data_IF_566775461184
#
_entry.id   IF_566775461184
#
_cell.length_a   1.000
_cell.length_b   1.000
_cell.length_c   1.000
_cell.angle_alpha   90.00
_cell.angle_beta   90.00
_cell.angle_gamma   90.00
#
_symmetry.space_group_name_H-M   'P 1'
#
loop_
_entity.id
_entity.type
_entity.pdbx_description
1 polymer ?
#
# COMPACT_ATOMS: atom_id res chain seq x y z
N UNK A 1 -20.87 11.75 61.32
CA UNK A 1 -19.82 12.04 60.45
C UNK A 1 -20.85 12.93 59.64
N UNK A 2 -20.55 14.32 60.32
CA UNK A 2 -21.85 15.51 59.68
C UNK A 2 -21.69 15.89 58.45
N UNK A 3 -22.53 15.69 57.59
CA UNK A 3 -22.49 15.95 56.53
C UNK A 3 -22.65 17.90 56.24
N UNK A 4 -20.92 18.18 55.70
CA UNK A 4 -21.51 19.51 55.66
C UNK A 4 -22.40 20.05 54.44
N UNK A 5 -23.19 20.74 54.96
CA UNK A 5 -24.49 21.22 53.62
C UNK A 5 -23.08 22.31 52.88
N UNK A 6 -22.57 22.31 51.70
CA UNK A 6 -22.59 22.93 51.04
C UNK A 6 -23.36 24.42 51.12
N UNK A 7 -22.88 25.66 51.43
CA UNK A 7 -23.62 26.56 51.12
C UNK A 7 -23.72 27.23 49.72
N UNK A 8 -24.60 27.21 49.22
CA UNK A 8 -25.33 27.82 47.96
C UNK A 8 -24.82 28.66 47.37
N UNK A 9 -24.35 29.95 48.43
CA UNK A 9 -23.73 30.95 47.83
C UNK A 9 -21.84 31.35 47.74
N UNK A 10 -21.85 29.70 48.51
CA UNK A 10 -19.86 29.66 47.90
C UNK A 10 -19.92 28.56 47.34
N UNK A 11 -21.26 27.79 46.58
CA UNK A 11 -20.89 26.84 45.21
C UNK A 11 -21.23 27.79 44.34
N UNK A 12 -22.52 29.03 44.06
CA UNK A 12 -22.29 30.12 43.29
C UNK A 12 -21.32 30.73 43.00
N UNK A 13 -20.04 31.25 44.02
CA UNK A 13 -19.50 31.92 43.55
C UNK A 13 -18.13 31.03 43.13
N UNK A 14 -17.97 29.78 43.53
CA UNK A 14 -17.48 28.68 42.86
C UNK A 14 -17.44 28.39 41.29
N UNK A 15 -18.35 28.46 41.19
CA UNK A 15 -19.05 28.51 39.77
C UNK A 15 -18.49 29.51 38.84
N UNK A 16 -19.11 30.96 39.10
CA UNK A 16 -18.81 31.71 38.91
C UNK A 16 -17.11 32.08 38.37
N UNK A 17 -16.43 31.85 39.55
CA UNK A 17 -14.50 32.15 38.98
C UNK A 17 -14.20 30.72 38.51
N UNK A 18 -15.31 30.09 38.15
CA UNK A 18 -14.83 28.79 37.34
C UNK A 18 -14.83 28.97 35.93
N UNK A 19 -15.87 29.89 35.77
CA UNK A 19 -16.71 30.00 34.50
C UNK A 19 -16.01 31.45 33.92
N UNK A 20 -14.99 32.18 34.71
CA UNK A 20 -14.35 33.50 34.67
C UNK A 20 -13.14 32.64 34.08
N UNK A 21 -12.57 31.61 34.43
CA UNK A 21 -11.30 31.18 34.32
C UNK A 21 -11.25 30.47 32.88
N UNK A 22 -12.54 30.18 32.29
CA UNK A 22 -12.94 29.25 31.63
C UNK A 22 -12.51 29.92 30.07
N UNK A 23 -13.25 31.12 30.74
CA UNK A 23 -13.52 32.67 29.61
C UNK A 23 -12.40 33.28 29.14
N UNK A 24 -11.43 33.52 30.83
CA UNK A 24 -10.07 33.82 30.07
C UNK A 24 -8.72 33.03 30.05
N UNK A 25 -9.28 31.60 30.24
CA UNK A 25 -8.32 30.58 29.22
C UNK A 25 -8.75 30.86 27.67
N UNK A 26 -9.81 30.50 27.49
CA UNK A 26 -10.27 30.59 26.24
C UNK A 26 -9.48 32.30 25.38
N UNK A 27 -9.78 33.06 26.16
CA UNK A 27 -9.46 33.95 25.40
C UNK A 27 -7.90 34.38 25.59
N UNK A 28 -7.02 33.85 26.16
CA UNK A 28 -5.63 33.48 26.16
C UNK A 28 -5.69 32.26 24.89
N UNK A 29 -6.11 31.66 24.53
CA UNK A 29 -5.72 30.26 23.26
C UNK A 29 -5.90 31.75 22.28
N UNK A 30 -7.01 32.18 22.07
CA UNK A 30 -7.25 33.09 20.94
C UNK A 30 -6.25 33.93 20.42
N UNK A 31 -5.91 35.10 21.80
CA UNK A 31 -5.29 36.21 21.60
C UNK A 31 -3.15 35.72 21.75
N UNK A 32 -3.19 34.91 22.12
CA UNK A 32 -1.30 34.26 22.82
C UNK A 32 -1.13 33.35 22.02
N UNK A 33 -1.96 31.85 21.68
CA UNK A 33 -1.46 31.05 21.21
C UNK A 33 -1.70 30.93 19.47
N UNK A 34 -0.80 31.29 18.95
CA UNK A 34 -1.03 30.84 17.01
C UNK A 34 -1.54 30.08 17.19
N UNK A 35 -3.04 30.39 16.16
CA UNK A 35 -3.70 29.77 15.54
C UNK A 35 -3.31 29.41 14.59
N UNK A 36 -2.48 28.32 14.49
CA UNK A 36 -2.43 27.17 13.34
C UNK A 36 -3.83 26.41 12.98
N UNK A 37 -4.72 27.33 12.03
CA UNK A 37 -4.94 26.92 11.15
C UNK A 37 -4.60 26.52 10.22
N UNK A 38 -4.84 24.73 10.77
CA UNK A 38 -4.85 23.95 10.11
C UNK A 38 -6.38 24.08 9.17
N UNK A 39 -6.00 25.09 8.17
CA UNK A 39 -6.49 25.18 6.98
C UNK A 39 -5.70 23.62 6.25
N UNK A 40 -6.51 22.99 5.82
CA UNK A 40 -6.51 21.78 4.85
C UNK A 40 -6.19 23.07 4.21
N UNK A 41 -4.48 23.46 3.46
CA UNK A 41 -4.28 23.40 2.62
C UNK A 41 -4.16 22.17 1.95
N UNK A 42 -5.31 21.77 0.85
CA UNK A 42 -4.99 20.56 0.07
C UNK A 42 -4.03 21.69 -1.21
N UNK A 43 -2.59 21.53 -0.54
CA UNK A 43 -1.48 22.18 -1.64
C UNK A 43 -2.03 21.53 -2.81
N UNK A 44 -2.34 22.73 -3.61
CA UNK A 44 -2.95 22.34 -5.18
C UNK A 44 -1.16 21.99 -5.14
N UNK A 45 -0.48 21.09 -5.06
CA UNK A 45 0.86 21.20 -5.59
C UNK A 45 0.43 20.97 -6.82
N UNK A 46 1.84 22.07 -7.64
CA UNK A 46 1.68 22.34 -8.75
C UNK A 46 2.38 21.02 -9.09
N UNK A 47 1.38 20.82 -10.40
CA UNK A 47 1.69 19.50 -11.20
C UNK A 47 3.19 19.47 -11.60
N UNK A 48 4.07 18.48 -10.61
CA UNK A 48 5.12 18.27 -11.40
C UNK A 48 5.10 17.41 -12.49
N UNK A 49 5.23 17.97 -13.46
CA UNK A 49 4.49 16.95 -15.01
C UNK A 49 5.80 15.93 -14.66
N UNK A 50 5.73 14.91 -13.68
CA UNK A 50 7.15 14.17 -13.51
C UNK A 50 6.15 12.51 -13.81
N UNK A 51 6.11 12.09 -14.78
CA UNK A 51 5.91 10.63 -15.38
C UNK A 51 5.77 9.49 -14.29
N UNK A 52 5.82 9.36 -12.67
CA UNK A 52 5.37 9.08 -11.81
C UNK A 52 3.94 8.57 -11.36
N UNK A 53 3.45 7.36 -11.88
CA UNK A 53 1.86 7.25 -11.43
C UNK A 53 1.80 7.18 -9.88
N UNK A 54 0.26 8.07 -9.49
CA UNK A 54 -0.38 7.58 -8.23
C UNK A 54 -0.54 6.27 -8.14
N UNK A 55 0.40 6.05 -6.83
CA UNK A 55 0.51 4.71 -6.85
C UNK A 55 -0.76 3.90 -5.53
N UNK A 56 -1.64 5.30 -5.08
CA UNK A 56 -2.74 5.47 -3.98
C UNK A 56 -3.88 5.16 -4.52
N UNK A 57 -4.53 3.80 -4.43
CA UNK A 57 -6.19 3.25 -4.84
C UNK A 57 -6.46 4.13 -3.72
N UNK A 58 -6.05 4.69 -2.58
CA UNK A 58 -7.00 5.34 -1.66
C UNK A 58 -7.81 4.19 -0.93
N UNK A 59 -9.48 4.89 -0.72
CA UNK A 59 -10.18 3.64 0.39
C UNK A 59 -10.99 2.52 -0.21
N UNK A 60 -10.94 2.36 -1.78
CA UNK A 60 -10.96 1.30 -2.95
C UNK A 60 -10.26 0.31 -2.24
N UNK A 61 -8.81 0.10 -2.22
CA UNK A 61 -8.24 -1.07 -1.40
C UNK A 61 -8.30 -1.50 -0.40
N UNK A 62 -9.11 -0.45 0.98
CA UNK A 62 -9.55 -1.49 1.97
C UNK A 62 -10.75 -1.82 1.61
N UNK A 63 -11.89 -1.60 1.17
CA UNK A 63 -12.98 -2.67 0.56
C UNK A 63 -12.84 -3.67 -0.15
N UNK A 64 -12.17 -4.02 -1.11
CA UNK A 64 -11.58 -4.94 -2.26
C UNK A 64 -10.71 -5.79 -1.68
N UNK A 65 -11.18 -6.62 -0.72
CA UNK A 65 -10.55 -7.70 -0.23
C UNK A 65 -10.10 -9.14 -1.52
N UNK A 66 -9.16 -9.47 -1.10
CA UNK A 66 -8.68 -10.43 -2.36
C UNK A 66 -9.58 -11.70 -2.25
N UNK A 67 -10.16 -12.55 -3.19
CA UNK A 67 -11.06 -13.59 -3.02
C UNK A 67 -10.47 -14.69 -4.00
N UNK A 68 -11.02 -15.53 -4.32
CA UNK A 68 -11.08 -16.58 -5.53
C UNK A 68 -9.27 -17.18 -5.86
N UNK A 69 -9.21 -17.94 -4.86
CA UNK A 69 -8.05 -18.19 -5.00
C UNK A 69 -7.19 -19.68 -5.76
N UNK A 70 -6.40 -19.05 -6.17
CA UNK A 70 -5.82 -20.15 -7.38
C UNK A 70 -4.69 -20.59 -6.49
N UNK A 71 -4.02 -21.57 -6.44
CA UNK A 71 -2.91 -22.34 -5.95
C UNK A 71 -1.76 -23.03 -6.83
N UNK A 72 -0.45 -22.81 -6.55
CA UNK A 72 0.51 -23.04 -7.06
C UNK A 72 1.75 -23.68 -6.20
N UNK A 73 2.45 -24.50 -6.97
CA UNK A 73 3.19 -25.31 -6.15
C UNK A 73 4.22 -25.83 -6.87
N UNK A 74 5.62 -25.45 -6.75
CA UNK A 74 6.98 -26.04 -7.22
C UNK A 74 7.51 -26.87 -5.98
N UNK A 75 8.38 -27.30 -6.31
CA UNK A 75 10.06 -27.97 -5.20
C UNK A 75 10.51 -26.83 -4.34
N UNK A 76 9.97 -25.61 -4.92
CA UNK A 76 11.16 -24.34 -4.22
C UNK A 76 10.13 -23.42 -3.52
N UNK A 77 8.85 -23.24 -4.26
CA UNK A 77 7.71 -22.05 -4.08
C UNK A 77 6.54 -22.99 -3.95
N UNK A 78 5.96 -22.19 -2.89
CA UNK A 78 4.34 -22.11 -2.91
C UNK A 78 3.51 -20.61 -2.68
N UNK A 79 2.71 -20.00 -4.24
CA UNK A 79 2.09 -19.40 -4.50
C UNK A 79 0.74 -19.63 -3.89
N UNK A 80 -0.03 -18.55 -3.53
CA UNK A 80 -1.69 -18.03 -3.85
C UNK A 80 -1.69 -17.04 -4.27
N UNK A 81 -2.67 -16.98 -5.56
CA UNK A 81 -3.07 -16.33 -6.11
C UNK A 81 -4.44 -15.94 -5.94
N UNK A 82 -4.86 -14.54 -6.22
CA UNK A 82 -6.17 -14.12 -5.85
C UNK A 82 -6.52 -14.06 -8.26
N UNK A 83 -7.47 -14.48 -7.80
CA UNK A 83 -8.52 -13.86 -9.03
C UNK A 83 -8.33 -12.57 -9.18
N UNK A 84 -9.00 -11.64 -8.57
CA UNK A 84 -8.98 -10.28 -8.15
C UNK A 84 -8.32 -9.46 -8.28
N UNK A 85 -7.52 -8.35 -9.29
CA UNK A 85 -6.25 -7.57 -9.53
C UNK A 85 -5.48 -8.58 -10.01
N UNK A 86 -5.52 -9.93 -9.81
CA UNK A 86 -4.61 -10.76 -10.32
C UNK A 86 -3.24 -10.86 -9.92
N UNK A 87 -3.23 -10.93 -8.45
CA UNK A 87 -2.23 -10.59 -7.12
C UNK A 87 -1.75 -11.56 -6.20
N UNK A 88 -0.73 -11.93 -6.07
CA UNK A 88 -0.31 -12.88 -4.76
C UNK A 88 -0.11 -12.63 -3.35
N UNK A 89 -1.11 -12.83 -2.85
CA UNK A 89 -1.51 -12.83 -1.85
C UNK A 89 -0.95 -13.63 -0.61
N UNK A 90 -0.01 -15.15 -1.20
CA UNK A 90 0.76 -15.48 -0.11
C UNK A 90 1.78 -16.01 -1.07
N UNK A 91 3.20 -16.11 -1.14
CA UNK A 91 4.44 -16.57 -1.51
C UNK A 91 5.07 -17.27 -0.75
N UNK A 92 5.04 -18.40 -0.60
CA UNK A 92 6.21 -19.29 0.70
C UNK A 92 7.28 -19.87 -0.25
N UNK A 93 8.71 -19.76 0.24
CA UNK A 93 9.80 -20.37 0.15
C UNK A 93 9.62 -21.67 1.29
N UNK A 94 9.79 -22.52 0.44
CA UNK A 94 9.46 -23.93 0.93
C UNK A 94 10.75 -24.63 1.65
N UNK A 95 12.08 -23.95 1.07
CA UNK A 95 13.21 -24.54 1.86
C UNK A 95 14.10 -23.54 3.05
N UNK A 96 13.11 -22.88 3.16
CA UNK A 96 13.33 -21.46 4.32
C UNK A 96 12.11 -21.47 5.35
N UNK A 97 11.09 -22.67 4.88
CA UNK A 97 9.62 -22.59 5.10
C UNK A 97 9.41 -20.54 5.87
N UNK A 98 9.63 -19.77 4.49
CA UNK A 98 9.42 -18.47 5.05
C UNK A 98 8.45 -17.55 4.21
N UNK A 99 7.41 -17.16 4.36
CA UNK A 99 6.12 -16.06 3.72
C UNK A 99 7.26 -14.99 3.62
N UNK A 100 7.12 -14.89 2.24
CA UNK A 100 7.35 -13.55 1.75
C UNK A 100 6.53 -12.29 1.52
N UNK A 101 5.18 -12.73 1.81
CA UNK A 101 4.83 -11.25 1.44
C UNK A 101 4.73 -11.22 3.13
N UNK A 102 4.50 -9.87 3.45
CA UNK A 102 4.62 -9.15 5.26
C UNK A 102 3.05 -9.21 5.46
N UNK A 103 3.35 -9.06 6.77
CA UNK A 103 1.95 -8.44 7.42
C UNK A 103 1.60 -7.22 7.31
N UNK A 104 2.33 -6.57 7.13
CA UNK A 104 2.17 -5.42 6.31
C UNK A 104 1.40 -4.95 5.19
N UNK A 105 2.07 -5.90 4.37
CA UNK A 105 1.28 -6.01 2.85
C UNK A 105 -0.23 -6.54 2.94
N UNK A 106 -0.34 -7.65 3.64
CA UNK A 106 -1.58 -7.95 3.67
C UNK A 106 -2.56 -7.05 4.98
N UNK A 107 -1.58 -6.94 5.88
CA UNK A 107 -3.06 -5.67 6.52
C UNK A 107 -3.38 -4.71 5.51
N UNK A 108 -2.39 -4.14 5.01
CA UNK A 108 -3.17 -2.82 4.18
C UNK A 108 -3.13 -3.23 2.77
N UNK A 109 -3.69 -4.58 2.28
CA UNK A 109 -3.88 -5.06 1.43
C UNK A 109 -3.83 -4.40 0.10
N UNK A 110 -2.68 -4.53 0.11
CA UNK A 110 -1.26 -4.25 -1.05
C UNK A 110 -0.26 -5.08 -1.29
N UNK A 111 -0.19 -5.83 -2.22
CA UNK A 111 0.02 -6.76 -2.81
C UNK A 111 1.12 -6.79 -3.89
N UNK A 112 1.98 -7.86 -4.00
CA UNK A 112 2.78 -8.00 -5.46
C UNK A 112 1.80 -8.22 -6.75
N UNK A 113 2.68 -7.77 -7.55
CA UNK A 113 1.70 -7.90 -8.83
C UNK A 113 0.42 -6.81 -8.89
N UNK A 114 0.33 -5.63 -8.61
CA UNK A 114 -0.55 -4.79 -8.64
C UNK A 114 0.00 -3.64 -9.38
N UNK A 115 -0.60 -3.21 -10.29
CA UNK A 115 -0.36 -3.02 -12.13
C UNK A 115 -1.15 -1.38 -11.86
N UNK A 116 -0.30 -0.11 -12.23
CA UNK A 116 -0.42 1.20 -12.35
C UNK A 116 -0.43 1.70 -13.18
N UNK A 117 -1.27 2.65 -13.86
CA UNK A 117 -0.35 3.20 -15.77
C UNK A 117 -0.19 4.97 -14.89
N UNK A 118 -1.04 5.10 -13.77
CA UNK A 118 -1.17 6.72 -13.43
C UNK A 118 -2.91 7.27 -13.65
N UNK A 119 -3.70 6.58 -14.59
CA UNK A 119 -5.02 6.67 -14.55
C UNK A 119 -5.91 5.63 -13.28
N UNK A 120 -6.51 6.64 -12.47
CA UNK A 120 -7.39 6.49 -11.16
C UNK A 120 -8.18 5.14 -12.00
N UNK A 121 -9.16 5.57 -12.70
CA UNK A 121 -10.00 4.68 -13.59
C UNK A 121 -9.34 3.34 -14.18
N UNK A 122 -8.25 3.43 -14.98
CA UNK A 122 -7.42 1.90 -15.69
C UNK A 122 -7.30 1.37 -14.06
N UNK A 123 -6.49 2.27 -13.34
CA UNK A 123 -5.69 1.48 -12.24
C UNK A 123 -6.73 0.54 -10.98
N UNK A 124 -8.03 1.10 -10.96
CA UNK A 124 -8.83 0.87 -10.42
C UNK A 124 -9.69 -0.55 -11.27
N UNK A 125 -9.61 -0.57 -12.17
CA UNK A 125 -10.16 -1.67 -12.85
C UNK A 125 -8.92 -2.85 -13.16
N UNK A 126 -7.66 -2.48 -13.40
CA UNK A 126 -6.63 -3.23 -13.32
C UNK A 126 -6.38 -4.11 -12.09
N UNK A 127 -6.31 -3.41 -11.37
CA UNK A 127 -6.53 -3.86 -9.48
C UNK A 127 -7.67 -4.82 -8.96
N UNK A 128 -8.84 -4.83 -9.09
CA UNK A 128 -10.29 -5.01 -8.78
C UNK A 128 -10.61 -6.14 -9.47
N UNK A 129 -10.38 -6.13 -10.74
CA UNK A 129 -10.81 -6.77 -11.90
C UNK A 129 -10.75 -8.83 -11.76
N UNK A 130 -11.36 -9.62 -12.07
CA UNK A 130 -11.10 -10.77 -12.57
C UNK A 130 -10.26 -11.20 -13.61
N UNK A 131 -8.96 -11.57 -12.75
CA UNK A 131 -7.93 -12.54 -14.29
C UNK A 131 -8.50 -13.95 -14.59
N UNK A 132 -8.46 -14.20 -15.23
CA UNK A 132 -8.25 -15.52 -15.67
C UNK A 132 -6.64 -15.98 -15.55
N UNK A 133 -6.81 -17.00 -14.87
CA UNK A 133 -5.54 -17.62 -14.37
C UNK A 133 -5.20 -19.20 -14.75
N UNK A 134 -4.22 -19.33 -15.50
CA UNK A 134 -4.01 -20.67 -16.35
C UNK A 134 -2.49 -20.98 -15.81
N UNK A 135 -2.52 -22.26 -15.40
CA UNK A 135 -1.02 -22.55 -15.21
C UNK A 135 -0.61 -23.92 -15.85
N UNK A 136 0.02 -23.85 -16.48
CA UNK A 136 0.66 -24.81 -17.71
C UNK A 136 1.94 -25.21 -16.72
N UNK A 137 2.42 -26.31 -16.49
CA UNK A 137 3.86 -26.47 -16.04
C UNK A 137 4.39 -26.00 -14.78
N UNK A 138 5.48 -24.99 -15.05
CA UNK A 138 6.16 -23.61 -14.45
C UNK A 138 5.71 -22.42 -14.97
N UNK A 139 5.06 -22.08 -15.57
CA UNK A 139 4.22 -20.85 -15.74
C UNK A 139 2.70 -20.51 -15.66
N UNK A 140 2.87 -19.32 -15.35
CA UNK A 140 1.52 -19.15 -14.71
C UNK A 140 1.20 -17.66 -15.09
N UNK A 141 -0.13 -17.41 -16.86
CA UNK A 141 -0.61 -16.87 -16.56
C UNK A 141 -1.49 -16.29 -16.56
N UNK A 142 -1.79 -14.75 -16.05
CA UNK A 142 -2.90 -14.05 -15.92
C UNK A 142 -3.13 -13.11 -16.81
N UNK A 143 -4.62 -12.93 -17.21
CA UNK A 143 -5.24 -12.59 -18.64
C UNK A 143 -6.03 -11.71 -18.05
N UNK A 144 -6.16 -10.18 -17.86
CA UNK A 144 -7.77 -9.86 -18.20
C UNK A 144 -7.46 -8.78 -19.80
N UNK A 145 -8.75 -8.57 -20.12
CA UNK A 145 -9.10 -8.15 -21.73
C UNK A 145 -10.61 -7.39 -20.94
N UNK A 146 -10.22 -6.39 -21.99
CA UNK A 146 -11.94 -5.82 -22.09
C UNK A 146 -11.49 -5.45 -23.92
N UNK A 147 -12.67 -4.71 -23.96
CA UNK A 147 -12.85 -4.26 -25.64
C UNK A 147 -12.00 -3.24 -26.26
N UNK A 148 -11.24 -2.85 -25.52
CA UNK A 148 -10.07 -1.61 -25.59
C UNK A 148 -8.85 -2.17 -25.59
N UNK A 149 -8.77 -2.69 -24.46
CA UNK A 149 -7.10 -3.13 -23.68
C UNK A 149 -6.97 -4.43 -23.41
N UNK A 150 -6.03 -4.58 -23.25
CA UNK A 150 -5.30 -5.75 -22.24
C UNK A 150 -4.44 -5.80 -21.57
N UNK A 151 -4.54 -6.77 -20.96
CA UNK A 151 -3.09 -7.23 -19.71
C UNK A 151 -3.00 -8.50 -19.70
N UNK A 152 -1.92 -8.72 -19.54
CA UNK A 152 -1.23 -10.20 -19.56
C UNK A 152 0.12 -10.28 -18.79
N UNK A 153 -0.09 -10.89 -17.71
CA UNK A 153 0.91 -10.97 -16.70
C UNK A 153 1.06 -12.58 -16.90
N UNK A 154 2.50 -12.77 -16.78
CA UNK A 154 3.65 -14.22 -17.18
C UNK A 154 4.29 -14.15 -16.10
N UNK A 155 4.35 -14.93 -15.16
CA UNK A 155 4.83 -15.77 -14.09
C UNK A 155 5.80 -17.45 -14.75
N UNK A 156 7.32 -17.02 -14.97
CA UNK A 156 8.02 -18.25 -14.78
C UNK A 156 8.85 -18.84 -13.87
N UNK A 157 8.13 -19.64 -13.10
CA UNK A 157 8.95 -20.45 -12.25
C UNK A 157 10.51 -20.97 -12.77
N UNK A 158 11.85 -20.40 -12.30
CA UNK A 158 13.36 -20.50 -12.83
C UNK A 158 13.68 -21.60 -11.65
N UNK A 159 12.99 -21.69 -11.12
CA UNK A 159 13.51 -22.57 -9.91
C UNK A 159 13.73 -21.72 -8.34
N UNK A 160 14.82 -20.98 -8.71
CA UNK A 160 15.20 -20.15 -7.76
C UNK A 160 14.29 -18.66 -7.57
N UNK A 161 14.20 -18.27 -8.64
CA UNK A 161 13.10 -17.17 -8.79
C UNK A 161 11.54 -16.78 -9.86
N UNK A 162 11.47 -16.37 -10.10
CA UNK A 162 10.01 -16.39 -10.76
C UNK A 162 10.39 -15.16 -11.95
N UNK A 163 10.76 -14.92 -13.71
CA UNK A 163 10.45 -14.17 -14.19
C UNK A 163 9.28 -13.80 -14.03
N UNK A 164 9.01 -12.52 -14.24
CA UNK A 164 7.71 -11.66 -14.49
C UNK A 164 7.95 -11.02 -15.58
N UNK A 165 6.54 -11.16 -16.56
CA UNK A 165 6.69 -10.66 -18.01
C UNK A 165 5.25 -9.84 -17.87
N UNK A 166 5.18 -8.60 -18.37
CA UNK A 166 3.88 -7.62 -18.30
C UNK A 166 3.89 -7.44 -19.56
N UNK A 167 2.75 -7.97 -20.61
CA UNK A 167 2.27 -7.77 -21.93
C UNK A 167 1.16 -6.55 -21.92
N UNK A 168 1.15 -5.67 -22.22
CA UNK A 168 0.21 -4.50 -22.83
C UNK A 168 -0.22 -4.91 -24.19
N UNK A 169 -1.37 -4.62 -24.28
CA UNK A 169 -2.11 -4.18 -25.68
C UNK A 169 -3.14 -2.85 -25.24
N UNK A 170 -3.01 -1.40 -26.21
CA UNK A 170 -3.18 -0.38 -26.12
C UNK A 170 -3.70 0.22 -24.33
N UNK A 171 -2.85 0.01 -23.76
CA UNK A 171 -2.38 0.49 -22.29
C UNK A 171 -1.31 1.30 -22.45
N UNK A 172 -1.33 2.88 -22.01
CA UNK A 172 -0.32 3.65 -21.61
C UNK A 172 0.98 2.86 -20.72
N UNK A 173 2.01 3.27 -20.44
CA UNK A 173 3.06 2.52 -19.59
C UNK A 173 2.88 2.48 -18.31
N UNK A 174 2.94 1.04 -17.91
CA UNK A 174 2.98 0.42 -16.79
C UNK A 174 3.97 0.12 -15.91
N UNK A 175 3.57 0.21 -14.50
CA UNK A 175 4.41 0.03 -13.42
C UNK A 175 3.94 -1.00 -12.46
N UNK A 176 4.53 -1.67 -12.39
CA UNK A 176 4.29 -3.40 -11.28
C UNK A 176 4.67 -3.06 -10.26
N UNK A 177 3.64 -3.17 -8.78
CA UNK A 177 4.23 -3.62 -7.64
C UNK A 177 4.85 -5.01 -7.53
N UNK A 178 6.32 -5.12 -6.88
CA UNK A 178 6.68 -5.91 -6.57
C UNK A 178 6.76 -6.71 -5.08
N UNK A 179 6.15 -5.92 -4.29
CA UNK A 179 5.89 -6.17 -2.97
C UNK A 179 6.94 -5.39 -2.38
N UNK A 180 6.56 -5.78 -0.90
CA UNK A 180 7.67 -4.37 0.18
C UNK A 180 8.89 -5.65 0.94
N UNK A 181 9.55 -5.11 1.46
CA UNK A 181 10.63 -6.05 1.77
C UNK A 181 10.56 -6.79 2.80
N UNK A 182 10.73 -8.25 2.82
CA UNK A 182 10.69 -9.07 4.37
C UNK A 182 11.35 -8.36 5.34
N UNK A 183 11.16 -8.14 6.60
CA UNK A 183 11.63 -7.59 7.43
C UNK A 183 13.00 -8.75 8.00
N UNK A 184 14.00 -8.89 7.76
CA UNK A 184 14.89 -10.15 8.89
C UNK A 184 15.38 -9.45 9.45
N UNK A 185 15.85 -10.13 10.67
CA UNK A 185 17.27 -9.78 11.05
C UNK A 185 18.68 -9.54 10.38
N UNK A 186 19.35 -9.21 9.77
CA UNK A 186 20.29 -8.73 9.54
C UNK A 186 21.42 -9.96 9.35
N UNK A 187 20.71 -10.41 8.31
CA UNK A 187 21.60 -11.58 7.56
C UNK A 187 22.02 -11.94 6.02
N UNK A 188 21.08 -10.55 5.38
CA UNK A 188 21.31 -10.28 4.19
C UNK A 188 22.79 -9.35 3.77
N UNK A 189 23.62 -8.81 3.31
CA UNK A 189 24.66 -7.99 3.28
C UNK A 189 24.33 -7.01 1.74
N UNK A 190 22.30 -7.19 1.56
CA UNK A 190 22.09 -5.69 0.98
C UNK A 190 20.87 -5.95 0.87
N UNK A 191 20.16 -5.03 1.37
CA UNK A 191 18.56 -5.33 1.05
C UNK A 191 17.86 -3.78 0.22
N UNK A 192 17.71 -3.94 -1.03
CA UNK A 192 16.87 -3.32 -1.71
C UNK A 192 16.87 -3.66 -3.44
N UNK A 193 16.08 -2.63 -4.39
CA UNK A 193 15.93 -3.44 -5.83
C UNK A 193 17.40 -3.26 -6.46
N UNK A 194 17.91 -4.43 -7.34
CA UNK A 194 18.68 -4.65 -8.28
C UNK A 194 18.34 -4.26 -9.70
N UNK A 195 18.86 -3.51 -10.16
CA UNK A 195 18.86 -3.11 -11.51
C UNK A 195 19.51 -3.28 -12.30
N UNK A 196 19.49 -4.18 -13.45
CA UNK A 196 20.37 -4.56 -14.93
C UNK A 196 19.92 -2.99 -15.73
N UNK A 197 20.70 -2.05 -15.81
CA UNK A 197 21.09 -1.34 -17.03
C UNK A 197 22.31 -1.96 -18.16
N UNK A 198 22.11 -2.24 -19.41
CA UNK A 198 22.97 -2.90 -20.34
C UNK A 198 23.83 -4.00 -19.45
N UNK A 199 24.85 -3.74 -19.45
CA UNK A 199 26.06 -4.67 -18.78
C UNK A 199 26.45 -4.20 -17.43
N UNK A 200 25.97 -3.14 -16.75
CA UNK A 200 25.90 -2.76 -15.19
C UNK A 200 24.93 -3.21 -14.69
N UNK A 201 25.45 -3.74 -13.45
CA UNK A 201 24.41 -4.48 -12.20
C UNK A 201 24.34 -3.24 -11.53
N UNK A 202 23.58 -2.39 -10.81
CA UNK A 202 23.02 -1.49 -9.65
C UNK A 202 22.56 -2.13 -8.50
N UNK A 203 22.92 -1.88 -7.61
CA UNK A 203 22.32 -2.37 -6.13
C UNK A 203 21.91 -1.13 -5.62
N UNK A 204 20.45 -0.78 -5.16
CA UNK A 204 19.70 0.57 -5.15
C UNK A 204 19.67 0.35 -3.80
N UNK A 205 20.51 1.16 -2.56
CA UNK A 205 20.08 1.16 -1.22
C UNK A 205 18.65 1.90 -1.32
N UNK A 206 17.73 1.59 -0.27
CA UNK A 206 16.73 2.21 -0.31
C UNK A 206 16.89 4.08 0.26
N UNK A 207 17.78 4.19 0.86
CA UNK A 207 18.76 5.99 0.70
C UNK A 207 19.24 6.20 -0.65
N UNK A 208 19.38 5.43 -1.90
CA UNK A 208 19.43 6.19 -2.90
C UNK A 208 18.63 6.36 -4.01
N UNK A 209 17.38 6.09 -3.33
CA UNK A 209 16.09 6.19 -3.73
C UNK A 209 15.27 7.50 -3.86
N UNK A 210 15.66 8.72 -4.36
CA UNK A 210 15.36 10.19 -4.70
C UNK A 210 13.99 10.01 -4.97
N UNK A 211 13.42 10.77 -3.87
CA UNK A 211 11.63 11.22 -4.31
C UNK A 211 11.78 12.23 -5.65
#
# INVERSE_FOLDING_TARGET
MQKQEIDPKKLFLIVVLATLFIFAYQAYLILFVPQNSQQTQVSQEKKASETLPQLMLGTLREKLKPSNFVNYRSEHFELVLSEEGGRIVSFKDLKYNKELITEEEKKLNFYPLEVFTGDPQIDSVLNSERYQIKIEKNKITLSLAREDWSLIKVLEDKGTYFKVNIKTNNLPDVFVSVGTQVKEDEFYTHSGPVVKLGDKVLRLDIKDIQA
#
